data_IF_395463613090
#
_entry.id   IF_395463613090
#
_cell.length_a   1.000
_cell.length_b   1.000
_cell.length_c   1.000
_cell.angle_alpha   90.00
_cell.angle_beta   90.00
_cell.angle_gamma   90.00
#
_symmetry.space_group_name_H-M   'P 1'
#
loop_
_entity.id
_entity.type
_entity.pdbx_description
1 polymer ?
#
# COMPACT_ATOMS: atom_id res chain seq x y z
N UNK A 1 -22.16 -3.19 7.88
CA UNK A 1 -22.88 -2.51 6.30
C UNK A 1 -21.24 -3.24 5.72
N UNK A 2 -21.60 -3.35 4.16
CA UNK A 2 -20.92 -3.47 3.33
C UNK A 2 -20.59 -2.53 2.49
N UNK A 3 -19.05 -2.02 2.20
CA UNK A 3 -19.34 -0.62 0.72
C UNK A 3 -18.62 -1.80 -0.73
N UNK A 4 -18.28 -2.89 -0.38
CA UNK A 4 -17.25 -3.66 -1.35
C UNK A 4 -17.89 -4.97 -1.49
N UNK A 5 -19.03 -5.47 -1.26
CA UNK A 5 -19.88 -6.52 -0.75
C UNK A 5 -19.28 -7.86 -1.19
N UNK A 6 -18.92 -7.82 -2.66
CA UNK A 6 -18.34 -8.90 -3.35
C UNK A 6 -17.12 -9.11 -2.45
N UNK A 7 -16.15 -8.24 -2.49
CA UNK A 7 -15.13 -8.32 -2.26
C UNK A 7 -14.99 -8.92 -0.60
N UNK A 8 -15.48 -8.49 0.15
CA UNK A 8 -15.90 -8.39 1.86
C UNK A 8 -16.42 -9.68 1.85
N UNK A 9 -17.28 -10.16 1.40
CA UNK A 9 -17.85 -12.03 1.39
C UNK A 9 -17.29 -12.73 0.71
N UNK A 10 -16.21 -12.38 0.21
CA UNK A 10 -15.26 -13.52 -1.11
C UNK A 10 -14.92 -14.91 -0.32
N UNK A 11 -15.48 -15.88 -0.60
CA UNK A 11 -15.01 -17.55 -0.08
C UNK A 11 -13.65 -17.31 0.04
N UNK A 12 -13.46 -17.87 1.02
CA UNK A 12 -12.23 -17.91 1.42
C UNK A 12 -10.92 -18.78 0.48
N UNK A 13 -11.24 -19.50 -0.67
CA UNK A 13 -10.57 -19.60 -1.48
C UNK A 13 -9.73 -19.02 -2.29
N UNK A 14 -11.42 -18.68 -3.22
CA UNK A 14 -10.94 -17.63 -3.79
C UNK A 14 -9.79 -16.25 -3.67
N UNK A 15 -10.44 -15.78 -2.27
CA UNK A 15 -9.74 -14.52 -1.70
C UNK A 15 -8.16 -14.75 -1.56
N UNK A 16 -7.79 -16.03 -1.08
CA UNK A 16 -6.66 -17.25 -0.91
C UNK A 16 -6.10 -17.12 -2.60
N UNK A 17 -6.79 -17.23 -3.74
CA UNK A 17 -6.04 -17.35 -5.19
C UNK A 17 -6.16 -15.86 -5.69
N UNK A 18 -6.72 -14.89 -5.19
CA UNK A 18 -6.39 -13.55 -5.22
C UNK A 18 -5.22 -12.99 -4.86
N UNK A 19 -4.95 -13.48 -3.42
CA UNK A 19 -4.09 -12.84 -3.00
C UNK A 19 -2.83 -13.74 -3.23
N UNK A 20 -2.28 -14.67 -3.82
CA UNK A 20 -1.54 -15.69 -4.42
C UNK A 20 -1.07 -14.95 -5.78
N UNK A 21 -1.98 -14.56 -6.59
CA UNK A 21 -2.03 -13.81 -7.43
C UNK A 21 -1.16 -12.78 -7.82
N UNK A 22 -1.79 -11.34 -6.60
CA UNK A 22 -1.37 -10.38 -6.82
C UNK A 22 -0.56 -10.62 -5.43
N UNK A 23 0.58 -11.56 -4.68
CA UNK A 23 1.85 -11.66 -4.33
C UNK A 23 3.09 -11.79 -5.43
N UNK A 24 2.32 -12.86 -6.17
CA UNK A 24 3.38 -12.76 -7.67
C UNK A 24 3.33 -11.61 -8.06
N UNK A 25 2.74 -11.17 -8.43
CA UNK A 25 2.65 -9.74 -9.12
C UNK A 25 3.55 -8.68 -8.44
N UNK A 26 3.39 -8.47 -7.35
CA UNK A 26 4.00 -7.61 -6.66
C UNK A 26 5.68 -8.08 -6.71
N UNK A 27 5.72 -9.01 -6.29
CA UNK A 27 7.24 -9.45 -6.41
C UNK A 27 8.38 -9.30 -7.61
N UNK A 28 7.21 -9.65 -9.12
CA UNK A 28 7.76 -9.44 -9.84
C UNK A 28 8.10 -7.72 -10.53
N UNK A 29 7.04 -7.23 -9.77
CA UNK A 29 6.75 -5.86 -10.02
C UNK A 29 7.71 -5.24 -9.29
N UNK A 30 8.00 -5.09 -7.90
CA UNK A 30 9.17 -4.58 -7.72
C UNK A 30 10.54 -4.92 -7.97
N UNK A 31 10.69 -6.29 -7.94
CA UNK A 31 12.09 -6.48 -8.69
C UNK A 31 12.00 -6.35 -10.10
N UNK A 32 11.52 -5.62 -11.25
CA UNK A 32 11.46 -4.76 -12.19
C UNK A 32 11.44 -3.58 -12.24
N UNK A 33 11.07 -3.13 -11.25
CA UNK A 33 10.97 -1.15 -11.33
C UNK A 33 12.04 -0.77 -9.62
N UNK A 34 12.56 -1.53 -9.37
CA UNK A 34 13.23 -0.47 -7.85
C UNK A 34 14.39 -1.72 -8.01
N UNK A 35 15.46 -0.69 -8.11
CA UNK A 35 17.18 -1.57 -8.32
C UNK A 35 17.12 -1.91 -6.88
N UNK A 36 16.68 -1.81 -5.84
CA UNK A 36 17.04 -2.26 -4.16
C UNK A 36 16.32 -3.53 -4.01
N UNK A 37 14.89 -3.52 -4.84
CA UNK A 37 14.61 -4.65 -4.70
C UNK A 37 14.90 -5.90 -5.44
N UNK A 38 15.47 -5.52 -6.76
CA UNK A 38 16.21 -6.62 -7.43
C UNK A 38 16.96 -7.34 -7.36
N UNK A 39 18.09 -6.54 -6.62
CA UNK A 39 19.02 -6.97 -5.79
C UNK A 39 18.97 -8.30 -5.01
N UNK A 40 18.32 -7.57 -4.10
CA UNK A 40 17.64 -8.53 -2.64
C UNK A 40 16.71 -9.47 -2.64
N UNK A 41 16.01 -9.67 -4.19
CA UNK A 41 14.86 -10.88 -4.39
C UNK A 41 15.81 -11.66 -5.21
N UNK A 42 16.96 -10.87 -6.27
CA UNK A 42 17.92 -11.81 -7.11
C UNK A 42 19.13 -12.62 -5.53
N UNK A 43 19.41 -12.05 -4.87
CA UNK A 43 20.24 -12.57 -3.73
C UNK A 43 19.61 -14.13 -2.95
N UNK A 44 17.96 -13.49 -3.00
CA UNK A 44 17.02 -14.35 -2.13
C UNK A 44 17.02 -15.64 -3.13
N UNK A 45 17.33 -15.41 -4.32
CA UNK A 45 16.51 -16.66 -5.26
C UNK A 45 15.16 -16.45 -5.59
N UNK A 46 14.68 -15.67 -5.09
CA UNK A 46 13.26 -14.95 -5.60
C UNK A 46 12.50 -14.18 -6.49
N UNK A 47 11.51 -14.73 -7.01
CA UNK A 47 10.46 -14.47 -8.22
C UNK A 47 9.04 -14.68 -8.35
N UNK A 48 8.26 -14.02 -8.70
CA UNK A 48 7.12 -14.18 -9.06
C UNK A 48 6.35 -15.90 -9.11
N UNK A 49 7.28 -16.28 -9.99
CA UNK A 49 7.23 -17.86 -10.71
C UNK A 49 7.35 -18.89 -9.92
N UNK A 50 8.16 -18.60 -8.83
CA UNK A 50 8.90 -18.92 -7.77
C UNK A 50 7.71 -19.70 -6.10
N UNK A 51 7.41 -18.44 -5.98
CA UNK A 51 5.96 -18.36 -5.44
C UNK A 51 4.99 -19.53 -6.02
N UNK A 52 4.78 -20.44 -4.85
CA UNK A 52 3.59 -21.40 -5.08
C UNK A 52 2.56 -20.90 -4.22
N UNK A 53 2.45 -21.19 -2.97
CA UNK A 53 1.86 -21.08 -1.84
C UNK A 53 1.53 -19.53 -1.19
N UNK A 54 0.40 -18.93 -1.02
CA UNK A 54 1.21 -18.26 0.23
C UNK A 54 1.73 -18.01 1.26
N UNK A 55 2.52 -19.25 1.85
CA UNK A 55 3.30 -19.17 2.70
C UNK A 55 4.43 -19.01 2.45
N UNK A 56 5.03 -19.05 0.95
CA UNK A 56 6.43 -18.81 0.83
C UNK A 56 6.38 -17.00 0.54
N UNK A 57 5.42 -16.36 1.17
CA UNK A 57 6.05 -15.06 1.70
C UNK A 57 6.63 -15.12 2.70
N UNK A 58 7.39 -16.22 3.92
CA UNK A 58 8.33 -16.11 4.63
C UNK A 58 9.88 -16.20 3.98
N UNK A 59 9.84 -16.26 2.82
CA UNK A 59 11.15 -16.24 2.01
C UNK A 59 11.17 -15.13 1.25
N UNK A 60 10.65 -13.84 1.35
CA UNK A 60 10.88 -13.19 0.71
C UNK A 60 11.56 -11.92 1.78
N UNK A 61 12.83 -11.13 1.36
CA UNK A 61 13.26 -10.53 2.51
C UNK A 61 12.68 -9.21 2.80
N UNK A 62 12.92 -8.85 4.40
CA UNK A 62 12.12 -7.94 4.70
C UNK A 62 12.60 -6.64 4.38
N UNK A 63 12.12 -5.41 4.97
CA UNK A 63 12.33 -4.27 4.09
C UNK A 63 12.17 -3.60 5.53
N UNK A 64 13.33 -2.90 6.12
CA UNK A 64 13.11 -2.41 7.35
C UNK A 64 13.11 -0.95 7.10
N UNK A 65 12.87 -0.17 8.15
CA UNK A 65 12.94 1.71 8.03
C UNK A 65 13.83 2.28 7.45
N UNK A 66 15.06 1.68 8.15
CA UNK A 66 16.45 2.16 7.61
C UNK A 66 16.40 1.93 6.26
N UNK A 67 16.24 0.70 5.51
CA UNK A 67 16.26 0.94 3.89
C UNK A 67 15.71 1.75 3.01
N UNK A 68 14.56 2.11 3.93
CA UNK A 68 13.45 3.40 3.35
C UNK A 68 14.26 4.68 3.29
N UNK A 69 14.86 5.12 4.63
CA UNK A 69 15.63 6.09 4.70
C UNK A 69 16.98 6.16 3.78
N UNK A 70 17.79 4.93 3.98
CA UNK A 70 19.54 4.89 2.87
C UNK A 70 18.49 5.07 1.50
N UNK A 71 17.44 4.82 1.13
CA UNK A 71 17.28 5.30 -0.37
C UNK A 71 16.07 6.36 0.01
N UNK A 72 16.73 7.28 0.29
CA UNK A 72 16.19 8.42 0.58
C UNK A 72 16.13 9.59 -0.53
N UNK A 73 15.54 10.74 -1.09
CA UNK A 73 14.03 10.87 -1.43
C UNK A 73 13.27 9.31 -1.94
N UNK A 74 13.51 9.06 -2.72
CA UNK A 74 13.01 8.77 -3.99
C UNK A 74 13.33 7.20 -4.64
N UNK A 75 14.51 6.62 -4.28
CA UNK A 75 14.74 4.94 -4.02
C UNK A 75 14.03 4.06 -4.29
N UNK A 76 13.24 3.71 -3.79
CA UNK A 76 11.89 2.66 -3.65
C UNK A 76 11.21 3.11 -4.38
N UNK A 77 10.83 3.86 -5.25
CA UNK A 77 9.84 4.61 -6.01
C UNK A 77 9.54 3.53 -7.14
N UNK A 78 8.69 2.79 -7.51
CA UNK A 78 8.36 1.69 -8.26
C UNK A 78 8.00 2.45 -9.39
N UNK A 79 7.52 3.78 -9.75
CA UNK A 79 6.73 4.58 -10.69
C UNK A 79 8.05 5.52 -10.94
N UNK A 80 7.89 5.95 -12.40
CA UNK A 80 8.57 7.55 -12.28
C UNK A 80 7.49 8.83 -11.92
N UNK A 81 8.62 9.23 -11.31
CA UNK A 81 8.14 10.92 -10.60
C UNK A 81 6.55 11.37 -11.55
N UNK A 82 6.48 11.27 -12.62
CA UNK A 82 5.62 12.13 -13.41
C UNK A 82 4.08 11.23 -13.32
N UNK A 83 4.16 9.91 -12.39
CA UNK A 83 2.74 9.37 -12.25
C UNK A 83 2.58 9.10 -11.13
N UNK A 84 3.85 10.06 -9.99
CA UNK A 84 3.37 10.10 -8.67
C UNK A 84 2.56 11.91 -8.66
N UNK A 85 1.19 11.66 -8.17
CA UNK A 85 0.56 12.47 -7.82
C UNK A 85 0.54 13.45 -6.27
N UNK A 86 0.98 12.11 -5.50
CA UNK A 86 1.21 12.96 -3.82
C UNK A 86 2.10 12.38 -3.23
N UNK A 87 2.68 12.79 -2.37
CA UNK A 87 4.02 12.70 -2.11
C UNK A 87 3.80 12.74 0.20
N UNK A 88 3.53 11.72 0.62
CA UNK A 88 3.80 11.23 2.24
C UNK A 88 5.15 11.38 2.90
N UNK A 89 5.04 11.83 4.24
CA UNK A 89 6.79 12.12 4.55
C UNK A 89 6.33 11.55 6.33
N UNK A 90 7.17 10.47 7.25
CA UNK A 90 7.30 10.53 8.40
C UNK A 90 7.72 12.18 8.99
N UNK A 91 7.30 11.96 10.27
CA UNK A 91 8.04 13.48 10.71
C UNK A 91 9.95 13.64 10.78
N UNK A 92 10.76 12.14 10.96
CA UNK A 92 11.66 12.34 10.12
C UNK A 92 12.38 12.25 11.71
N UNK A 93 11.67 12.35 13.24
CA UNK A 93 12.28 12.38 14.28
C UNK A 93 13.92 11.97 14.72
N UNK A 94 14.12 10.65 13.86
CA UNK A 94 14.99 10.09 13.73
C UNK A 94 16.64 10.03 12.72
N UNK A 95 16.59 10.87 11.88
CA UNK A 95 17.03 11.24 10.92
C UNK A 95 16.02 11.46 9.31
N UNK A 96 16.17 11.19 8.54
CA UNK A 96 15.90 11.40 7.14
C UNK A 96 14.26 10.89 7.74
N UNK A 97 13.66 11.65 7.19
CA UNK A 97 12.09 11.20 6.85
C UNK A 97 11.82 10.04 5.90
N UNK A 98 10.60 9.19 6.16
CA UNK A 98 10.23 8.09 5.07
C UNK A 98 9.42 8.75 4.22
N UNK A 99 9.86 8.78 2.85
CA UNK A 99 9.22 9.38 1.94
C UNK A 99 8.47 8.14 1.39
N UNK A 100 7.22 8.43 1.12
CA UNK A 100 6.05 7.38 0.21
C UNK A 100 5.20 8.73 -1.03
N UNK A 101 5.53 8.30 -2.12
CA UNK A 101 4.94 7.92 -3.45
C UNK A 101 3.79 7.41 -3.84
N UNK A 102 2.90 8.43 -4.03
CA UNK A 102 1.29 8.04 -4.19
C UNK A 102 0.82 7.77 -6.19
N UNK A 103 0.60 7.11 -6.75
CA UNK A 103 -0.02 7.16 -8.20
C UNK A 103 -1.46 7.33 -7.84
N UNK A 104 -2.08 7.51 -8.78
CA UNK A 104 -3.36 7.67 -8.57
C UNK A 104 -4.37 6.41 -8.65
N UNK A 105 -3.81 5.53 -8.74
CA UNK A 105 -4.42 4.13 -8.79
C UNK A 105 -4.32 4.00 -7.21
N UNK A 106 -2.99 4.19 -6.31
CA UNK A 106 -2.92 3.93 -5.20
C UNK A 106 -3.58 4.73 -4.12
N UNK A 107 -3.56 6.16 -4.42
CA UNK A 107 -4.85 6.52 -3.79
C UNK A 107 -6.33 6.04 -3.33
N UNK A 108 -6.59 5.50 -5.22
CA UNK A 108 -7.57 5.11 -5.01
C UNK A 108 -8.52 3.96 -4.60
N UNK A 109 -7.20 3.12 -4.53
CA UNK A 109 -7.25 1.62 -3.78
C UNK A 109 -7.24 2.07 -2.30
N UNK A 110 -6.44 2.83 -1.57
CA UNK A 110 -6.20 3.39 -0.10
C UNK A 110 -7.68 4.11 0.22
N UNK A 111 -8.54 5.23 -0.70
CA UNK A 111 -9.54 5.37 -0.58
C UNK A 111 -10.77 4.46 -0.03
N UNK A 112 -11.00 3.25 -1.21
CA UNK A 112 -11.78 1.83 -0.92
C UNK A 112 -11.32 1.15 0.42
N UNK A 113 -10.15 1.27 1.00
CA UNK A 113 -9.39 0.71 2.06
C UNK A 113 -10.33 1.40 3.18
N UNK A 114 -10.21 2.55 3.47
CA UNK A 114 -10.60 3.62 4.28
C UNK A 114 -12.38 3.26 4.50
N UNK A 115 -12.87 3.22 3.22
CA UNK A 115 -14.50 3.05 3.03
C UNK A 115 -14.87 1.81 3.61
N UNK A 116 -14.09 1.14 3.36
CA UNK A 116 -14.72 -0.78 3.71
C UNK A 116 -14.75 -0.42 5.24
N UNK A 117 -13.36 0.41 5.75
CA UNK A 117 -13.42 0.38 7.00
C UNK A 117 -14.16 1.23 7.84
N UNK A 118 -14.65 2.06 7.07
CA UNK A 118 -15.82 3.31 7.82
C UNK A 118 -17.15 2.27 8.13
N UNK A 119 -17.48 1.57 6.55
CA UNK A 119 -18.52 0.99 6.37
C UNK A 119 -18.66 -0.41 7.53
N UNK A 120 -17.77 -0.95 7.67
CA UNK A 120 -17.50 -1.90 8.65
C UNK A 120 -18.05 -1.48 10.07
N UNK A 121 -17.10 -0.62 10.37
CA UNK A 121 -18.08 0.17 11.82
C UNK A 121 -19.59 1.14 11.97
N UNK A 122 -20.17 0.88 10.60
CA UNK A 122 -21.41 1.47 10.64
C UNK A 122 -21.18 2.46 10.04
N UNK A 123 -21.08 3.59 9.59
CA UNK A 123 -21.03 4.86 9.05
C UNK A 123 -21.47 5.05 7.99
N UNK A 124 -22.38 5.38 7.40
CA UNK A 124 -23.04 5.60 6.32
C UNK A 124 -23.10 7.47 5.51
N UNK A 125 -23.75 7.18 4.72
CA UNK A 125 -23.83 8.37 3.80
C UNK A 125 -24.61 9.47 4.60
N UNK A 126 -25.41 9.06 5.42
CA UNK A 126 -26.57 9.98 6.76
C UNK A 126 -25.45 10.55 7.66
N UNK A 127 -24.06 10.23 7.62
CA UNK A 127 -23.71 10.33 8.85
C UNK A 127 -22.37 11.72 8.32
N UNK A 128 -22.57 12.95 9.80
CA UNK A 128 -21.35 13.59 9.16
C UNK A 128 -20.44 13.57 9.94
N UNK A 129 -19.08 13.49 9.37
CA UNK A 129 -18.16 13.42 9.66
C UNK A 129 -17.19 14.91 9.72
N UNK A 130 -16.46 15.14 11.20
CA UNK A 130 -15.38 16.15 11.39
C UNK A 130 -13.82 15.40 11.42
N UNK A 131 -12.94 15.55 10.42
CA UNK A 131 -12.16 15.43 10.65
C UNK A 131 -10.91 16.89 11.37
N UNK A 132 -10.43 16.54 12.39
CA UNK A 132 -9.24 17.17 13.20
C UNK A 132 -8.37 17.31 13.25
N UNK A 133 -7.42 17.45 12.11
CA UNK A 133 -5.93 16.63 11.90
C UNK A 133 -5.34 17.72 10.96
N UNK A 134 -3.98 17.76 11.09
CA UNK A 134 -3.96 18.98 9.75
C UNK A 134 -3.39 18.13 8.53
N UNK A 135 -3.99 19.23 7.63
CA UNK A 135 -3.52 18.38 6.22
C UNK A 135 -2.13 19.17 5.70
N UNK A 136 -1.45 17.82 5.69
CA UNK A 136 0.20 18.15 5.13
C UNK A 136 1.07 16.80 4.61
N UNK A 137 2.54 16.78 4.75
CA UNK A 137 2.64 15.45 4.14
C UNK A 137 2.13 14.38 5.04
N UNK A 138 1.48 14.51 6.38
CA UNK A 138 1.17 13.55 7.43
C UNK A 138 -0.09 12.72 6.55
N UNK A 139 -0.02 11.50 6.89
CA UNK A 139 -0.90 10.46 6.49
C UNK A 139 -2.42 10.47 6.68
N UNK A 140 -2.48 10.87 7.77
CA UNK A 140 -3.32 10.23 8.41
C UNK A 140 -5.10 11.22 7.85
N UNK A 141 -5.00 12.91 7.77
CA UNK A 141 -5.82 13.83 7.92
C UNK A 141 -6.79 12.89 6.42
N UNK A 142 -5.44 13.46 4.99
CA UNK A 142 -6.19 12.97 3.72
C UNK A 142 -6.65 10.85 3.72
N UNK A 143 -6.28 10.57 3.85
CA UNK A 143 -6.53 9.14 3.67
C UNK A 143 -8.00 9.17 4.43
N UNK A 144 -8.23 9.65 5.67
CA UNK A 144 -9.44 9.60 6.24
C UNK A 144 -10.74 9.93 5.33
N UNK A 145 -10.17 11.50 4.84
CA UNK A 145 -11.19 12.37 3.75
C UNK A 145 -11.63 11.95 2.73
N UNK A 146 -10.75 11.28 2.25
CA UNK A 146 -11.24 10.38 0.61
C UNK A 146 -11.85 9.32 0.91
N UNK A 147 -11.29 8.40 2.01
CA UNK A 147 -12.37 7.23 2.24
C UNK A 147 -13.55 7.70 2.43
N UNK A 148 -13.91 8.66 3.38
CA UNK A 148 -15.37 9.24 3.74
C UNK A 148 -16.06 9.47 2.87
N UNK A 149 -15.14 10.47 1.93
CA UNK A 149 -15.67 10.94 0.56
C UNK A 149 -16.67 9.75 -0.13
N UNK A 150 -15.62 8.65 -0.26
CA UNK A 150 -15.83 7.84 -1.61
C UNK A 150 -17.34 7.10 -0.77
N UNK A 151 -17.06 7.14 0.50
CA UNK A 151 -18.53 5.85 1.15
C UNK A 151 -19.89 6.86 0.67
#
# INVERSE_FOLDING_TARGET
MFFQKDIETMPRRELEELQLAKLKHLVDYCKNNVPFYAKRLEAAGISGDKIKTLSDIQYIPYTEKSDIRDNYPYGLFAQPMKKIVRIHASSGTTGNPTVVGYTRNDLDMWSDCVARLCAAVGVTDDDVAQISFGYGLFTGALGLHYGLEKL
#
